data_IF_085228373659
#
_entry.id   IF_085228373659
#
_cell.length_a   1.000
_cell.length_b   1.000
_cell.length_c   1.000
_cell.angle_alpha   90.00
_cell.angle_beta   90.00
_cell.angle_gamma   90.00
#
_symmetry.space_group_name_H-M   'P 1'
#
loop_
_entity.id
_entity.type
_entity.pdbx_description
1 polymer ?
#
# COMPACT_ATOMS: atom_id res chain seq x y z
N UNK A 1 17.97 -0.49 5.47
CA UNK A 1 18.03 -1.76 5.60
C UNK A 1 17.32 -2.41 4.72
N UNK A 2 18.25 -3.48 4.14
CA UNK A 2 17.82 -4.69 3.25
C UNK A 2 17.43 -5.68 3.85
N UNK A 3 15.71 -5.89 3.33
CA UNK A 3 14.77 -7.04 4.16
C UNK A 3 15.53 -8.43 3.34
N UNK A 4 15.86 -9.29 4.13
CA UNK A 4 15.94 -11.05 3.67
C UNK A 4 14.87 -11.43 3.02
N UNK A 5 15.63 -11.89 1.85
CA UNK A 5 14.74 -12.72 0.82
C UNK A 5 13.69 -11.86 0.15
N UNK A 6 13.65 -10.27 -0.07
CA UNK A 6 12.61 -9.20 -0.45
C UNK A 6 12.08 -9.71 -1.79
N UNK A 7 12.82 -10.50 -3.18
CA UNK A 7 12.86 -11.12 -3.68
C UNK A 7 11.28 -12.57 -3.71
N UNK A 8 11.47 -12.98 -2.93
CA UNK A 8 10.20 -14.25 -2.74
C UNK A 8 9.06 -13.09 -1.32
N UNK A 9 8.74 -11.63 -1.26
CA UNK A 9 8.20 -11.26 -0.76
C UNK A 9 6.81 -11.28 -1.60
N UNK A 10 5.37 -11.69 -0.97
CA UNK A 10 4.11 -12.07 -1.94
C UNK A 10 3.49 -11.11 -0.82
N UNK A 11 2.48 -9.71 -1.25
CA UNK A 11 1.62 -8.97 -0.88
C UNK A 11 0.16 -9.52 -1.54
N UNK A 12 -0.65 -10.22 -0.40
CA UNK A 12 -2.02 -9.77 -0.31
C UNK A 12 -2.71 -8.72 -1.22
N UNK A 13 -3.55 -8.81 -2.36
CA UNK A 13 -3.81 -7.73 -2.86
C UNK A 13 -5.00 -7.17 -2.30
N UNK A 14 -5.97 -8.15 -1.00
CA UNK A 14 -6.72 -7.42 -0.31
C UNK A 14 -5.82 -6.22 0.78
N UNK A 15 -4.35 -6.61 0.93
CA UNK A 15 -3.63 -5.55 1.82
C UNK A 15 -3.57 -4.71 1.28
N UNK A 16 -3.05 -4.73 -0.13
CA UNK A 16 -2.51 -3.18 -1.30
C UNK A 16 -4.02 -2.82 -1.03
N UNK A 17 -4.70 -3.06 -1.32
CA UNK A 17 -6.25 -2.10 -1.75
C UNK A 17 -6.86 -1.40 -0.36
N UNK A 18 -6.80 -2.40 0.35
CA UNK A 18 -7.76 -2.59 1.35
C UNK A 18 -7.22 -1.77 3.01
N UNK A 19 -5.68 -1.76 2.60
CA UNK A 19 -4.75 -0.99 3.98
C UNK A 19 -4.04 0.06 3.03
N UNK A 20 -2.96 -0.46 2.11
CA UNK A 20 -2.04 0.36 1.83
C UNK A 20 -2.34 1.50 1.06
N UNK A 21 -3.53 1.27 0.01
CA UNK A 21 -3.88 2.43 -0.45
C UNK A 21 -5.24 2.67 0.00
N UNK A 22 -5.78 2.50 0.60
CA UNK A 22 -7.29 3.07 1.75
C UNK A 22 -6.71 4.05 2.16
N UNK A 23 -7.08 5.64 1.57
CA UNK A 23 -6.95 6.46 2.11
C UNK A 23 -8.18 7.12 3.80
N UNK A 24 -9.12 5.52 4.04
CA UNK A 24 -10.13 5.72 5.19
C UNK A 24 -9.60 5.26 6.18
N UNK A 25 -8.60 3.90 5.88
CA UNK A 25 -8.41 2.89 6.70
C UNK A 25 -7.57 4.01 8.18
N UNK A 26 -7.56 3.80 9.30
CA UNK A 26 -7.11 4.82 10.32
C UNK A 26 -5.31 4.97 10.49
N UNK A 27 -4.69 3.27 10.64
CA UNK A 27 -3.41 3.10 10.02
C UNK A 27 -2.64 3.28 8.33
N UNK A 28 -3.88 3.21 7.62
CA UNK A 28 -3.49 2.40 6.56
C UNK A 28 -3.35 4.28 5.60
N UNK A 29 -4.12 5.44 5.90
CA UNK A 29 -4.00 6.48 5.65
C UNK A 29 -2.55 7.40 5.25
N UNK A 30 -1.71 6.98 6.26
CA UNK A 30 -0.18 7.70 5.73
C UNK A 30 0.77 6.42 4.66
N UNK A 31 0.66 5.34 4.76
CA UNK A 31 0.89 4.54 3.60
C UNK A 31 -0.14 4.85 2.33
N UNK A 32 -1.38 4.84 2.34
CA UNK A 32 -1.93 5.62 1.49
C UNK A 32 -1.38 7.05 0.82
N UNK A 33 -1.43 7.87 1.51
CA UNK A 33 -0.10 9.18 1.09
C UNK A 33 0.80 8.75 0.70
N UNK A 34 1.47 7.93 0.64
CA UNK A 34 3.22 7.73 0.59
C UNK A 34 3.39 6.46 -1.33
N UNK A 35 1.84 5.93 -1.41
CA UNK A 35 1.44 5.37 -2.67
C UNK A 35 1.28 6.62 -3.76
N UNK A 36 0.57 7.63 -3.41
CA UNK A 36 0.14 8.53 -4.19
C UNK A 36 1.18 9.65 -4.30
N UNK A 37 2.20 10.23 -3.35
CA UNK A 37 3.28 10.67 -3.46
C UNK A 37 4.15 10.51 -4.20
N UNK A 38 4.29 9.05 -4.02
CA UNK A 38 5.59 8.59 -4.68
C UNK A 38 5.30 7.54 -6.11
N UNK A 39 3.66 7.23 -5.95
CA UNK A 39 3.83 6.32 -7.38
C UNK A 39 2.23 6.80 -7.98
N UNK A 40 1.99 7.83 -7.44
CA UNK A 40 0.35 8.46 -8.45
C UNK A 40 -1.03 7.27 -8.05
N UNK A 41 -0.51 6.04 -7.40
CA UNK A 41 -1.77 5.01 -7.12
C UNK A 41 -2.52 5.01 -6.23
N UNK A 42 -3.29 5.22 -6.42
CA UNK A 42 -4.72 5.45 -5.30
C UNK A 42 -5.52 4.31 -5.26
N UNK A 43 -6.20 3.68 -4.47
CA UNK A 43 -7.97 2.81 -4.30
C UNK A 43 -8.49 3.64 -5.44
N UNK A 44 -8.67 3.36 -6.29
CA UNK A 44 -9.81 3.75 -7.56
C UNK A 44 -11.56 3.55 -6.80
N UNK A 45 -12.29 4.17 -6.69
CA UNK A 45 -13.44 4.27 -6.38
C UNK A 45 -14.21 3.98 -7.45
N UNK A 46 -14.57 2.41 -7.81
CA UNK A 46 -15.90 2.64 -9.14
C UNK A 46 -17.29 3.11 -7.96
#
# INVERSE_FOLDING_TARGET
MKIPNAEYAVVDIRKLCDYCLSSIHDEGKHKARLFKSTLGITREKH
#
